data_IF_339151677616
#
_entry.id   IF_339151677616
#
_cell.length_a   1.000
_cell.length_b   1.000
_cell.length_c   1.000
_cell.angle_alpha   90.00
_cell.angle_beta   90.00
_cell.angle_gamma   90.00
#
_symmetry.space_group_name_H-M   'P 1'
#
loop_
_entity.id
_entity.type
_entity.pdbx_description
1 polymer ?
#
# COMPACT_ATOMS: atom_id res chain seq x y z
N UNK A 1 -9.45 -28.28 24.50
CA UNK A 1 -9.14 -28.21 22.98
C UNK A 1 -10.28 -27.32 22.38
N UNK A 2 -9.12 -26.66 22.08
CA UNK A 2 -9.90 -25.41 20.97
C UNK A 2 -9.32 -25.94 19.59
N UNK A 3 -9.58 -26.14 18.53
CA UNK A 3 -9.34 -26.55 17.22
C UNK A 3 -8.68 -24.74 16.80
N UNK A 4 -7.52 -24.68 16.29
CA UNK A 4 -7.33 -23.61 15.77
C UNK A 4 -7.27 -24.21 14.19
N UNK A 5 -7.98 -23.06 14.28
CA UNK A 5 -8.49 -22.61 12.83
C UNK A 5 -7.58 -22.25 11.73
N UNK A 6 -7.42 -22.86 10.38
CA UNK A 6 -6.06 -22.64 9.89
C UNK A 6 -6.68 -21.31 9.13
N UNK A 7 -5.36 -20.28 8.90
CA UNK A 7 -5.47 -18.98 8.21
C UNK A 7 -6.64 -18.80 6.76
N UNK A 8 -7.16 -18.49 6.80
CA UNK A 8 -7.87 -17.50 5.64
C UNK A 8 -7.08 -17.53 4.35
N UNK A 9 -6.61 -18.18 3.49
CA UNK A 9 -6.17 -17.39 2.40
C UNK A 9 -6.73 -17.07 1.50
N UNK A 10 -7.17 -15.67 1.13
CA UNK A 10 -8.56 -15.25 -0.07
C UNK A 10 -7.04 -14.54 -0.64
N UNK A 11 -6.93 -15.31 -1.96
CA UNK A 11 -6.15 -14.65 -3.31
C UNK A 11 -7.40 -14.56 -4.14
N UNK A 12 -7.42 -13.39 -4.91
CA UNK A 12 -8.47 -13.12 -5.79
C UNK A 12 -7.40 -12.50 -6.76
N UNK A 13 -7.27 -13.21 -8.33
CA UNK A 13 -6.48 -12.88 -9.53
C UNK A 13 -8.07 -12.62 -10.42
N UNK A 14 -8.25 -10.81 -10.76
CA UNK A 14 -8.64 -10.89 -11.96
C UNK A 14 -7.93 -9.79 -12.77
N UNK A 15 -7.92 -10.53 -14.40
CA UNK A 15 -7.39 -9.29 -15.31
C UNK A 15 -8.49 -8.93 -16.51
N UNK A 16 -9.38 -8.29 -16.56
CA UNK A 16 -9.95 -7.66 -17.74
C UNK A 16 -8.80 -7.33 -19.03
N UNK A 17 -9.21 -7.79 -20.07
CA UNK A 17 -8.67 -7.17 -21.23
C UNK A 17 -9.00 -6.20 -22.24
N UNK A 18 -9.15 -5.36 -22.29
CA UNK A 18 -9.63 -4.18 -22.82
C UNK A 18 -9.36 -3.50 -23.64
N UNK A 19 -10.13 -3.40 -25.29
CA UNK A 19 -9.32 -2.49 -26.44
C UNK A 19 -9.41 -1.10 -26.24
N UNK A 20 -8.72 0.14 -25.80
CA UNK A 20 -8.31 1.10 -25.78
C UNK A 20 -7.37 1.88 -26.75
N UNK A 21 -8.04 2.95 -27.85
CA UNK A 21 -7.89 3.42 -28.71
C UNK A 21 -6.81 2.75 -30.10
N UNK A 22 -7.72 1.40 -30.35
CA UNK A 22 -7.38 0.39 -31.45
C UNK A 22 -6.00 -0.30 -31.20
N UNK A 23 -5.47 0.01 -29.18
CA UNK A 23 -4.71 -0.80 -28.78
C UNK A 23 -5.02 -2.27 -27.87
N UNK A 24 -4.15 -2.94 -27.49
CA UNK A 24 -4.29 -3.86 -26.07
C UNK A 24 -3.80 -3.37 -24.91
N UNK A 25 -4.79 -3.46 -23.86
CA UNK A 25 -4.42 -3.31 -22.53
C UNK A 25 -4.82 -4.70 -21.93
N UNK A 26 -3.74 -4.87 -21.57
CA UNK A 26 -3.65 -6.17 -20.88
C UNK A 26 -3.56 -6.02 -19.10
N UNK A 27 -4.19 -5.74 -18.58
CA UNK A 27 -4.24 -5.49 -16.77
C UNK A 27 -3.79 -6.92 -16.03
N UNK A 28 -3.33 -7.06 -14.71
CA UNK A 28 -3.45 -7.77 -13.91
C UNK A 28 -3.54 -7.72 -12.69
N UNK A 29 -4.42 -7.91 -11.63
CA UNK A 29 -4.54 -7.65 -10.30
C UNK A 29 -4.28 -8.28 -9.01
N UNK A 30 -3.44 -8.91 -8.47
CA UNK A 30 -3.68 -9.48 -7.47
C UNK A 30 -3.79 -8.96 -5.87
N UNK A 31 -4.19 -9.95 -5.17
CA UNK A 31 -4.41 -9.22 -3.81
C UNK A 31 -4.07 -10.60 -3.16
N UNK A 32 -3.28 -10.22 -2.15
CA UNK A 32 -2.92 -11.58 -1.10
C UNK A 32 -2.67 -10.83 0.15
N UNK A 33 -3.73 -11.06 1.36
CA UNK A 33 -3.86 -11.11 2.75
C UNK A 33 -3.46 -12.06 3.26
N UNK A 34 -2.36 -11.86 4.76
CA UNK A 34 -2.48 -12.58 5.42
C UNK A 34 -2.53 -12.19 6.56
N UNK A 35 -2.84 -13.22 7.83
CA UNK A 35 -3.04 -12.46 9.23
C UNK A 35 -2.11 -13.41 9.92
N UNK A 36 -0.93 -13.43 10.53
CA UNK A 36 0.14 -13.93 11.26
C UNK A 36 0.09 -14.44 12.88
N UNK A 37 -1.20 -13.28 13.42
CA UNK A 37 -2.01 -13.36 14.66
C UNK A 37 -2.88 -12.52 14.79
N UNK A 38 -3.79 -12.18 15.81
CA UNK A 38 -4.40 -11.86 16.14
C UNK A 38 -3.97 -10.37 16.34
N UNK A 39 -2.83 -9.76 16.31
CA UNK A 39 -1.93 -8.74 16.15
C UNK A 39 -1.33 -8.53 14.82
N UNK A 40 -0.98 -9.03 14.29
CA UNK A 40 -0.30 -8.91 12.89
C UNK A 40 -0.87 -9.24 11.82
N UNK A 41 -1.04 -8.72 10.61
CA UNK A 41 -1.74 -8.61 9.38
C UNK A 41 -0.72 -7.90 8.49
N UNK A 42 -0.63 -8.44 7.38
CA UNK A 42 -0.21 -7.87 6.02
C UNK A 42 -1.23 -8.10 4.88
N UNK A 43 -0.83 -7.23 3.87
CA UNK A 43 -1.36 -7.61 2.35
C UNK A 43 -0.52 -7.09 1.79
N UNK A 44 -0.75 -7.50 0.04
CA UNK A 44 -0.03 -7.51 -0.85
C UNK A 44 -0.71 -7.04 -2.07
N UNK A 45 -0.71 -6.24 -3.06
CA UNK A 45 -1.51 -5.88 -3.89
C UNK A 45 -0.62 -5.37 -4.98
N UNK A 46 0.27 -6.42 -5.95
CA UNK A 46 0.53 -5.87 -7.19
C UNK A 46 -0.52 -5.85 -7.89
N UNK A 47 -0.30 -4.36 -8.88
CA UNK A 47 -1.03 -4.51 -10.40
C UNK A 47 -0.23 -4.45 -11.40
N UNK A 48 0.05 -4.75 -12.38
CA UNK A 48 0.12 -4.24 -13.85
C UNK A 48 -0.36 -4.51 -15.14
N UNK A 49 -0.17 -2.98 -15.18
CA UNK A 49 -0.76 -2.86 -16.99
C UNK A 49 0.35 -2.86 -17.93
N UNK A 50 -0.50 -3.86 -18.88
CA UNK A 50 0.77 -3.63 -20.11
C UNK A 50 0.06 -3.33 -21.55
N UNK A 51 0.28 -1.79 -21.67
CA UNK A 51 -0.40 -1.29 -22.92
C UNK A 51 0.28 -1.66 -24.35
N UNK A 52 -0.55 -2.15 -25.55
CA UNK A 52 -0.04 -2.07 -26.82
C UNK A 52 -0.55 -0.89 -27.81
N UNK A 53 0.10 -0.29 -28.02
CA UNK A 53 -0.46 0.67 -29.24
C UNK A 53 0.06 0.88 -30.32
N UNK A 54 -0.93 1.04 -31.25
CA UNK A 54 0.05 0.98 -32.91
C UNK A 54 0.12 2.24 -33.15
N UNK A 55 1.39 2.60 -32.32
CA UNK A 55 1.97 3.93 -32.69
C UNK A 55 3.30 3.44 -32.46
N UNK A 56 4.72 4.35 -32.93
CA UNK A 56 5.92 4.04 -32.77
C UNK A 56 5.96 4.26 -31.02
N UNK A 57 7.00 3.42 -30.44
CA UNK A 57 6.93 3.57 -28.89
C UNK A 57 5.82 3.72 -28.07
N UNK A 58 4.72 2.78 -28.73
CA UNK A 58 3.33 2.49 -28.08
C UNK A 58 3.28 1.39 -27.23
N UNK A 59 4.36 0.60 -27.16
CA UNK A 59 4.78 -0.78 -25.94
C UNK A 59 5.35 -0.13 -24.84
N UNK A 60 4.38 0.02 -23.81
CA UNK A 60 5.16 0.34 -22.22
C UNK A 60 4.32 -0.26 -21.19
N UNK A 61 4.71 -0.85 -20.20
CA UNK A 61 4.52 -1.11 -18.94
C UNK A 61 4.32 -0.52 -17.85
N UNK A 62 3.19 -0.35 -17.30
CA UNK A 62 2.77 0.45 -15.68
C UNK A 62 2.90 -0.66 -14.70
N UNK A 63 3.85 -1.01 -13.63
CA UNK A 63 3.51 -2.19 -12.42
C UNK A 63 3.35 -0.82 -10.68
N UNK A 64 2.53 -1.05 -10.66
CA UNK A 64 2.00 -0.63 -9.15
C UNK A 64 2.02 -1.93 -8.01
N UNK A 65 2.61 -1.81 -7.14
CA UNK A 65 2.52 -2.38 -6.08
C UNK A 65 2.71 -1.76 -4.19
N UNK A 66 1.82 -2.80 -3.51
CA UNK A 66 1.18 -2.54 -2.19
C UNK A 66 1.89 -3.19 -1.54
N UNK A 67 2.17 -2.85 -0.48
CA UNK A 67 2.48 -3.59 1.14
C UNK A 67 2.15 -3.12 1.89
N UNK A 68 0.75 -3.67 2.69
CA UNK A 68 0.40 -2.79 3.95
C UNK A 68 0.65 -3.81 4.93
N UNK A 69 0.83 -3.36 5.69
CA UNK A 69 1.15 -4.28 7.47
C UNK A 69 0.54 -3.57 8.39
N UNK A 70 -0.27 -3.75 9.14
CA UNK A 70 -1.18 -3.84 10.30
C UNK A 70 -0.60 -4.18 11.95
N UNK A 71 0.02 -3.52 12.94
CA UNK A 71 0.39 -4.52 13.86
C UNK A 71 -0.07 -3.47 15.06
N UNK A 72 -1.22 -4.29 15.70
CA UNK A 72 -1.96 -3.82 17.01
C UNK A 72 -0.63 -4.39 18.23
N UNK A 73 -0.12 -3.21 18.76
CA UNK A 73 0.27 -3.64 20.24
C UNK A 73 -0.33 -3.86 21.23
N UNK A 74 -1.61 -2.88 21.55
CA UNK A 74 -2.41 -3.30 22.53
C UNK A 74 -3.87 -3.23 21.72
N UNK A 75 -5.27 -3.37 22.44
CA UNK A 75 -6.81 -2.72 22.08
C UNK A 75 -6.25 -1.29 21.36
N UNK A 76 -5.59 -0.64 21.89
CA UNK A 76 -5.72 0.85 22.35
C UNK A 76 -4.23 1.26 21.25
N UNK A 77 -3.87 0.61 21.25
CA UNK A 77 -1.78 1.07 20.37
C UNK A 77 -2.15 0.66 19.05
N UNK A 78 -1.84 1.17 18.05
CA UNK A 78 -1.32 0.19 16.39
C UNK A 78 -0.51 0.88 15.81
N UNK A 79 -0.41 0.60 14.82
CA UNK A 79 0.54 0.94 13.70
C UNK A 79 0.08 0.16 12.42
N UNK A 80 -0.16 1.04 11.65
CA UNK A 80 -0.39 0.94 10.08
C UNK A 80 1.02 1.34 9.03
N UNK A 81 1.43 0.25 8.36
CA UNK A 81 2.38 0.81 7.56
C UNK A 81 2.03 0.69 6.05
N UNK A 82 2.05 1.59 5.18
CA UNK A 82 1.80 1.06 3.72
C UNK A 82 3.22 1.73 2.77
N UNK A 83 3.80 1.04 1.95
CA UNK A 83 4.75 0.73 1.15
C UNK A 83 4.61 0.85 0.26
N UNK A 84 4.82 1.52 -1.18
CA UNK A 84 3.85 1.27 -2.24
C UNK A 84 4.94 2.00 -3.54
N UNK A 85 4.94 1.22 -4.46
CA UNK A 85 6.03 1.74 -5.65
C UNK A 85 5.08 1.71 -6.96
N UNK A 86 5.83 2.52 -8.12
CA UNK A 86 4.95 3.06 -8.71
C UNK A 86 6.43 3.19 -10.02
N UNK A 87 5.60 2.64 -11.57
CA UNK A 87 6.44 2.80 -12.22
C UNK A 87 6.12 3.29 -13.83
N UNK A 88 4.83 4.24 -12.95
CA UNK A 88 4.14 4.73 -13.82
C UNK A 88 4.89 6.89 -14.06
N UNK A 89 4.96 6.51 -12.82
CA UNK A 89 5.42 7.83 -11.90
C UNK A 89 6.92 8.43 -12.04
N UNK A 90 7.82 8.44 -13.18
CA UNK A 90 9.18 8.19 -12.93
C UNK A 90 9.91 7.32 -11.69
N UNK A 91 9.34 6.10 -11.41
CA UNK A 91 9.50 5.21 -10.47
C UNK A 91 9.82 5.61 -8.98
N UNK A 92 8.24 5.86 -9.00
CA UNK A 92 8.75 6.39 -7.36
C UNK A 92 8.14 5.19 -6.81
N UNK A 93 8.51 5.64 -5.05
CA UNK A 93 8.31 4.92 -4.07
C UNK A 93 7.76 6.10 -3.18
N UNK A 94 6.97 5.22 -2.18
CA UNK A 94 6.65 6.11 -1.69
C UNK A 94 6.17 4.95 -0.13
N UNK A 95 6.44 5.79 1.41
CA UNK A 95 5.95 5.05 2.45
C UNK A 95 5.21 5.60 3.55
N UNK A 96 3.86 5.56 3.99
CA UNK A 96 3.50 5.80 4.91
C UNK A 96 3.35 5.22 6.07
N UNK A 97 3.73 5.35 7.36
CA UNK A 97 3.19 5.26 8.40
C UNK A 97 2.31 5.60 9.73
N UNK A 98 1.61 5.21 9.74
CA UNK A 98 0.77 5.64 10.82
C UNK A 98 0.75 4.83 12.29
N UNK A 99 0.63 5.94 13.27
CA UNK A 99 0.50 5.42 14.73
C UNK A 99 -0.73 5.90 15.02
N UNK A 100 -1.50 5.30 15.82
CA UNK A 100 -3.09 5.12 16.50
C UNK A 100 -2.69 5.03 17.91
N UNK A 101 -3.30 6.04 18.71
CA UNK A 101 -3.37 5.79 20.13
C UNK A 101 -5.08 5.83 20.72
N UNK A 102 -5.43 5.20 20.78
CA UNK A 102 -7.21 5.38 21.80
C UNK A 102 -6.39 5.47 23.17
N UNK A 103 -6.75 7.01 23.75
CA UNK A 103 -6.07 7.38 24.90
C UNK A 103 -7.58 7.16 25.59
N UNK A 104 -8.66 7.56 25.23
CA UNK A 104 -9.94 7.71 26.24
C UNK A 104 -10.85 6.98 25.01
N UNK A 105 -12.09 6.07 25.39
CA UNK A 105 -13.19 6.28 24.42
C UNK A 105 -13.38 7.65 23.99
N UNK A 106 -13.40 7.14 21.66
CA UNK A 106 -13.91 8.41 20.95
C UNK A 106 -12.64 9.53 20.89
N UNK A 107 -11.78 9.21 22.00
CA UNK A 107 -10.67 10.17 21.74
C UNK A 107 -9.31 9.75 21.35
N UNK A 108 -9.01 9.88 20.06
CA UNK A 108 -7.82 9.42 19.49
C UNK A 108 -6.22 10.37 19.41
N UNK A 109 -5.20 10.01 19.53
CA UNK A 109 -4.16 10.74 18.62
C UNK A 109 -3.56 9.91 17.85
N UNK A 110 -3.14 10.54 16.18
CA UNK A 110 -2.32 9.73 15.61
C UNK A 110 -1.39 10.69 14.99
N UNK A 111 -0.07 10.03 14.90
CA UNK A 111 1.01 10.16 14.17
C UNK A 111 1.69 9.72 13.05
N UNK A 112 1.79 10.60 11.66
CA UNK A 112 1.69 10.65 10.42
C UNK A 112 2.97 10.55 9.93
N UNK A 113 3.82 9.73 9.56
CA UNK A 113 4.77 9.92 8.63
C UNK A 113 4.84 9.34 6.87
N UNK A 114 4.97 10.17 6.20
CA UNK A 114 4.94 10.27 4.78
C UNK A 114 6.20 10.72 4.35
N UNK A 115 6.88 9.61 3.72
CA UNK A 115 8.09 9.72 2.54
C UNK A 115 8.03 9.57 1.48
N UNK A 116 8.32 9.62 0.29
CA UNK A 116 8.41 10.14 -1.10
C UNK A 116 10.33 9.79 -1.66
N UNK A 117 10.72 8.75 -2.07
CA UNK A 117 11.45 9.40 -2.85
C UNK A 117 11.20 8.71 -4.50
N UNK A 118 11.84 9.41 -5.47
CA UNK A 118 11.73 8.65 -6.83
C UNK A 118 13.50 8.56 -7.11
N UNK A 119 13.46 7.45 -8.24
CA UNK A 119 14.64 6.34 -8.41
C UNK A 119 14.59 6.64 -10.08
N UNK A 120 15.90 6.28 -10.69
CA UNK A 120 15.71 6.39 -11.77
C UNK A 120 15.77 4.76 -12.08
N UNK A 121 16.18 3.66 -11.30
CA UNK A 121 16.15 2.58 -11.33
C UNK A 121 15.38 1.75 -10.32
N UNK A 122 14.78 0.85 -10.18
CA UNK A 122 14.48 -0.11 -8.77
C UNK A 122 15.96 -1.06 -8.25
N UNK A 123 17.19 -0.52 -8.90
CA UNK A 123 18.26 -0.88 -8.43
C UNK A 123 18.94 -0.15 -7.92
N UNK A 124 18.73 0.81 -8.47
CA UNK A 124 19.70 2.09 -7.67
C UNK A 124 18.88 3.35 -6.15
N UNK A 125 18.36 2.84 -5.20
CA UNK A 125 17.75 3.77 -4.29
C UNK A 125 18.82 4.65 -3.98
N UNK A 126 18.90 6.11 -4.23
CA UNK A 126 19.45 6.86 -3.53
C UNK A 126 18.71 7.87 -2.42
N UNK A 127 19.35 7.69 -1.41
CA UNK A 127 18.29 8.04 0.01
C UNK A 127 18.75 9.76 -0.10
N UNK A 128 19.20 10.63 -0.92
CA UNK A 128 19.22 11.84 -1.05
C UNK A 128 18.21 12.68 -2.04
N UNK A 129 17.76 11.52 -2.62
CA UNK A 129 16.63 12.30 -3.37
C UNK A 129 15.21 11.94 -3.37
N UNK A 130 15.23 12.04 -1.48
CA UNK A 130 13.56 12.29 -1.15
C UNK A 130 12.85 13.52 -1.87
N UNK A 131 11.57 13.14 -2.43
CA UNK A 131 10.83 14.39 -2.81
C UNK A 131 10.04 14.98 -1.99
N UNK A 132 9.54 14.10 -0.95
CA UNK A 132 8.24 14.19 0.38
C UNK A 132 8.74 13.77 1.38
N UNK A 133 8.71 14.79 2.49
CA UNK A 133 8.41 14.38 3.83
C UNK A 133 7.63 14.93 4.55
N UNK A 134 6.70 14.49 5.14
CA UNK A 134 5.51 14.84 5.86
C UNK A 134 5.71 14.17 7.11
N UNK A 135 5.50 15.10 8.11
CA UNK A 135 5.18 14.39 9.56
C UNK A 135 3.44 15.58 10.05
N UNK A 136 2.60 14.74 10.38
CA UNK A 136 1.53 14.94 10.83
C UNK A 136 1.37 14.97 12.05
N UNK A 137 0.77 15.30 13.45
CA UNK A 137 0.29 14.72 14.20
C UNK A 137 -1.59 15.51 14.40
N UNK A 138 -2.06 14.42 14.16
CA UNK A 138 -3.91 14.58 14.44
C UNK A 138 -4.45 14.43 15.77
N UNK A 139 -4.88 15.18 16.31
CA UNK A 139 -5.74 14.88 17.80
C UNK A 139 -7.12 14.84 17.39
N UNK A 140 -7.69 14.05 17.95
CA UNK A 140 -9.65 14.03 18.13
C UNK A 140 -9.75 13.69 19.94
N UNK A 141 -10.86 14.25 20.60
CA UNK A 141 -11.21 14.95 21.69
C UNK A 141 -12.90 14.97 21.64
N UNK A 142 -13.26 13.74 21.91
CA UNK A 142 -14.55 12.98 21.99
C UNK A 142 -14.86 13.58 24.10
N UNK A 143 -15.78 14.92 23.78
CA UNK A 143 -16.72 15.17 25.06
C UNK A 143 -17.66 14.96 25.19
N UNK A 144 -18.48 13.86 25.87
CA UNK A 144 -19.41 13.33 26.68
C UNK A 144 -20.04 14.13 27.97
N UNK A 145 -20.95 15.03 28.11
CA UNK A 145 -21.45 15.60 29.24
C UNK A 145 -21.70 14.79 30.33
#
# INVERSE_FOLDING_TARGET
MRAVEPPTRRGSGSGPVGIYYNGRLNEFRVRAAYRANERLSFSVGPQGNRFRLPVPDGNFSVVFGAVETDYAFSRFLSLSTILQVDTANAQAASANVRLRWNYRPDSDLYVIYTAGQKFASLATVNPAQFYENRFAIKFTYSWRP
#
